data_IF_515426277032
#
_entry.id   IF_515426277032
#
_cell.length_a   1.000
_cell.length_b   1.000
_cell.length_c   1.000
_cell.angle_alpha   90.00
_cell.angle_beta   90.00
_cell.angle_gamma   90.00
#
_symmetry.space_group_name_H-M   'P 1'
#
loop_
_entity.id
_entity.type
_entity.pdbx_description
1 polymer ?
#
# COMPACT_ATOMS: atom_id res chain seq x y z
N UNK A 1 8.93 -7.00 -7.65
CA UNK A 1 9.45 -5.97 -6.45
C UNK A 1 8.60 -4.74 -6.48
N UNK A 2 8.84 -4.41 -5.03
CA UNK A 2 7.67 -3.00 -5.11
C UNK A 2 8.42 -2.18 -5.52
N UNK A 3 7.47 -1.21 -5.75
CA UNK A 3 7.82 -0.25 -6.99
C UNK A 3 7.85 1.35 -6.45
N UNK A 4 6.60 1.30 -5.14
CA UNK A 4 6.61 2.25 -4.77
C UNK A 4 5.74 2.48 -3.12
N UNK A 5 6.16 2.95 -2.04
CA UNK A 5 5.64 2.73 -1.12
C UNK A 5 4.95 3.73 -0.26
N UNK A 6 3.94 4.63 -0.48
CA UNK A 6 3.43 5.89 -0.14
C UNK A 6 2.48 5.52 1.49
N UNK A 7 2.73 6.49 2.24
CA UNK A 7 2.26 6.75 3.43
C UNK A 7 1.74 8.21 3.28
N UNK A 8 0.04 8.06 3.21
CA UNK A 8 -0.77 9.30 3.26
C UNK A 8 -1.49 9.41 4.65
N UNK A 9 -1.55 10.60 4.95
CA UNK A 9 -2.81 11.26 5.98
C UNK A 9 -3.74 12.03 5.53
N UNK A 10 -4.96 11.63 5.59
CA UNK A 10 -6.38 12.36 5.58
C UNK A 10 -5.93 13.87 5.95
N UNK A 11 -6.28 14.93 4.89
CA UNK A 11 -6.52 16.18 5.33
C UNK A 11 -6.97 16.77 6.40
N UNK A 12 -8.51 15.76 6.56
CA UNK A 12 -9.59 16.53 6.99
C UNK A 12 -9.49 15.67 8.38
N UNK A 13 -9.43 14.35 8.53
CA UNK A 13 -9.06 13.42 9.54
C UNK A 13 -7.90 13.07 9.58
N UNK A 14 -7.15 13.36 11.17
CA UNK A 14 -5.51 13.32 11.47
C UNK A 14 -5.48 11.56 11.50
N UNK A 15 -6.42 10.89 12.17
CA UNK A 15 -6.71 9.63 13.07
C UNK A 15 -6.75 8.68 11.49
N UNK A 16 -7.00 8.89 10.23
CA UNK A 16 -7.21 8.05 8.85
C UNK A 16 -6.06 8.50 8.17
N UNK A 17 -4.96 7.22 7.36
CA UNK A 17 -4.37 6.63 6.86
C UNK A 17 -4.54 6.18 5.34
N UNK A 18 -3.86 6.46 4.68
CA UNK A 18 -3.75 5.68 3.09
C UNK A 18 -2.21 5.21 2.78
N UNK A 19 -2.48 3.93 2.35
CA UNK A 19 -0.71 3.23 2.19
C UNK A 19 -1.12 2.64 1.05
N UNK A 20 0.01 3.16 -0.27
CA UNK A 20 -0.37 3.17 -1.56
C UNK A 20 0.74 2.50 -1.99
N UNK A 21 0.61 0.74 -2.13
CA UNK A 21 1.82 -0.02 -2.37
C UNK A 21 1.80 -0.36 -4.15
N UNK A 22 2.74 -0.30 -4.75
CA UNK A 22 2.92 -0.40 -6.26
C UNK A 22 3.50 -1.44 -6.65
N UNK A 23 3.01 -2.71 -7.29
CA UNK A 23 4.05 -3.51 -7.76
C UNK A 23 3.87 -3.61 -9.28
N UNK A 24 4.88 -4.10 -10.27
CA UNK A 24 5.34 -4.38 -11.04
C UNK A 24 4.42 -5.53 -11.91
N UNK A 25 3.87 -6.29 -10.92
CA UNK A 25 3.49 -7.56 -11.41
C UNK A 25 2.52 -8.08 -10.06
N UNK A 26 2.08 -9.05 -10.56
CA UNK A 26 1.33 -9.85 -9.02
C UNK A 26 2.53 -10.99 -8.39
N UNK A 27 3.31 -11.43 -8.96
CA UNK A 27 4.33 -11.75 -8.50
C UNK A 27 5.32 -11.40 -7.47
N UNK A 28 5.08 -9.64 -7.97
CA UNK A 28 5.51 -9.04 -6.68
C UNK A 28 5.08 -8.91 -5.43
N UNK A 29 3.87 -8.85 -5.25
CA UNK A 29 3.29 -8.80 -3.68
C UNK A 29 3.21 -9.85 -3.39
N UNK A 30 3.77 -11.34 -3.35
CA UNK A 30 4.44 -12.10 -3.04
C UNK A 30 5.63 -12.07 -2.09
N UNK A 31 6.35 -11.65 -3.11
CA UNK A 31 7.67 -11.03 -2.55
C UNK A 31 7.59 -9.83 -1.41
N UNK A 32 6.68 -9.25 -1.39
CA UNK A 32 6.21 -8.06 -0.43
C UNK A 32 5.46 -8.70 0.66
N UNK A 33 5.00 -9.36 0.84
CA UNK A 33 4.09 -10.04 2.17
C UNK A 33 5.17 -11.08 2.79
N UNK A 34 6.29 -11.96 2.03
CA UNK A 34 7.54 -12.90 2.40
C UNK A 34 8.34 -11.47 3.21
N UNK A 35 8.39 -10.61 2.97
CA UNK A 35 9.56 -9.43 3.65
C UNK A 35 9.41 -9.29 5.52
N UNK A 36 10.78 -9.51 5.69
CA UNK A 36 10.64 -10.01 7.21
C UNK A 36 9.73 -8.91 8.17
N UNK A 37 10.03 -7.66 7.25
CA UNK A 37 9.31 -6.13 8.25
C UNK A 37 8.05 -6.71 7.91
N UNK A 38 7.00 -6.86 7.41
CA UNK A 38 5.71 -7.17 7.11
C UNK A 38 5.50 -8.33 8.19
N UNK A 39 5.86 -9.27 8.73
CA UNK A 39 5.67 -10.38 9.46
C UNK A 39 5.81 -9.07 11.00
N UNK A 40 6.27 -8.09 11.25
CA UNK A 40 6.69 -7.03 12.67
C UNK A 40 5.34 -6.38 11.92
N UNK A 41 5.53 -5.52 10.85
CA UNK A 41 3.92 -4.60 10.76
C UNK A 41 3.32 -4.91 10.69
N UNK A 42 2.41 -6.23 10.37
CA UNK A 42 0.87 -6.83 10.42
C UNK A 42 0.41 -6.50 11.79
N UNK A 43 1.27 -7.73 12.99
CA UNK A 43 0.82 -7.55 13.95
C UNK A 43 0.64 -6.38 14.75
N UNK A 44 1.61 -5.38 14.90
CA UNK A 44 1.79 -4.27 15.48
C UNK A 44 0.76 -3.11 14.68
N UNK A 45 0.37 -3.08 14.18
CA UNK A 45 -0.76 -2.18 13.55
C UNK A 45 -2.11 -2.89 13.86
N UNK A 46 -2.59 -3.82 13.67
CA UNK A 46 -3.68 -4.32 13.66
C UNK A 46 -4.36 -3.77 15.35
N UNK A 47 -3.63 -3.76 16.38
CA UNK A 47 -4.47 -3.30 17.64
C UNK A 47 -4.43 -1.81 17.31
N UNK A 48 -4.06 -1.46 16.95
CA UNK A 48 -4.42 0.60 16.73
C UNK A 48 -5.01 0.68 15.51
N UNK A 49 -5.81 0.40 14.96
CA UNK A 49 -6.76 0.05 14.17
C UNK A 49 -8.10 0.08 14.51
N UNK A 50 -8.97 1.16 14.16
CA UNK A 50 -10.84 0.99 14.16
C UNK A 50 -11.23 0.23 14.14
N UNK A 51 -10.79 -0.47 12.66
CA UNK A 51 -11.40 -1.64 12.22
C UNK A 51 -10.85 -2.48 11.41
N UNK A 52 -10.93 -3.40 11.14
CA UNK A 52 -9.76 -4.49 10.33
C UNK A 52 -9.33 -4.22 8.88
N UNK A 53 -7.89 -4.37 8.60
CA UNK A 53 -7.20 -3.41 8.04
C UNK A 53 -8.10 -4.43 6.45
N UNK A 54 -8.49 -5.50 6.38
CA UNK A 54 -8.93 -6.45 5.04
C UNK A 54 -10.20 -5.58 4.58
N UNK A 55 -11.28 -5.01 5.41
CA UNK A 55 -12.18 -4.21 5.21
C UNK A 55 -11.55 -3.11 4.07
N UNK A 56 -10.82 -2.53 4.15
CA UNK A 56 -10.77 -1.39 3.02
C UNK A 56 -9.49 -1.30 2.57
N UNK A 57 -8.66 -3.17 2.29
CA UNK A 57 -7.78 -3.30 1.27
C UNK A 57 -8.56 -3.05 -0.07
N UNK A 58 -8.28 -2.37 -1.32
CA UNK A 58 -8.56 -1.97 -2.70
C UNK A 58 -7.28 -2.62 -3.46
N UNK A 59 -7.76 -3.06 -4.62
CA UNK A 59 -6.54 -3.07 -6.11
C UNK A 59 -6.93 -2.50 -7.17
N UNK A 60 -6.51 -1.90 -7.55
CA UNK A 60 -6.05 -1.29 -8.71
C UNK A 60 -5.40 -0.97 -9.58
N UNK A 61 -5.54 -1.46 -10.87
CA UNK A 61 -4.37 -1.53 -12.13
C UNK A 61 -4.34 -0.35 -12.12
N UNK A 62 -3.13 0.06 -13.21
CA UNK A 62 -2.79 1.73 -13.81
C UNK A 62 -3.19 1.86 -15.01
N UNK A 63 -3.27 3.20 -15.00
CA UNK A 63 -4.18 3.44 -16.06
C UNK A 63 -3.00 3.06 -17.07
N UNK A 64 -3.18 2.40 -18.23
CA UNK A 64 -2.60 2.71 -19.79
C UNK A 64 -2.46 4.07 -20.57
N UNK A 65 -1.20 4.73 -20.18
CA UNK A 65 -1.06 6.10 -20.77
C UNK A 65 0.47 5.98 -21.51
N UNK A 66 0.32 6.72 -22.91
CA UNK A 66 1.41 7.11 -23.67
C UNK A 66 2.93 7.56 -22.52
N UNK A 67 2.51 8.39 -21.46
CA UNK A 67 3.79 8.64 -20.49
C UNK A 67 3.47 8.22 -19.04
N UNK A 68 4.27 7.04 -18.67
CA UNK A 68 3.80 6.31 -17.50
C UNK A 68 3.91 7.38 -16.43
N UNK A 69 2.72 7.32 -15.11
CA UNK A 69 2.56 8.26 -14.36
C UNK A 69 3.99 7.79 -13.49
N UNK A 70 4.69 7.02 -13.12
CA UNK A 70 5.99 6.94 -12.68
C UNK A 70 6.65 7.79 -12.57
N UNK A 71 6.66 8.72 -13.72
CA UNK A 71 7.82 9.55 -14.28
C UNK A 71 7.26 10.98 -13.94
N UNK A 72 5.87 11.53 -13.53
CA UNK A 72 5.51 12.45 -13.07
C UNK A 72 5.76 12.98 -11.88
N UNK A 73 6.86 13.64 -11.66
CA UNK A 73 7.25 14.11 -10.31
C UNK A 73 6.76 15.85 -10.18
#
# INVERSE_FOLDING_TARGET
MCSAWLVHRDPKDPLKFAIVERFMNEDSQKYHLENPYWATFDPYVQPLLSHPIHENLTRWEELDVPVKNQDSA
#
